data_IF_663387370047
#
_entry.id   IF_663387370047
#
_cell.length_a   1.000
_cell.length_b   1.000
_cell.length_c   1.000
_cell.angle_alpha   90.00
_cell.angle_beta   90.00
_cell.angle_gamma   90.00
#
_symmetry.space_group_name_H-M   'P 1'
#
loop_
_entity.id
_entity.type
_entity.pdbx_description
1 polymer ?
#
# COMPACT_ATOMS: atom_id res chain seq x y z
N UNK A 1 -16.70 3.47 16.87
CA UNK A 1 -15.27 3.69 17.05
C UNK A 1 -15.16 5.11 16.86
N UNK A 2 -14.80 5.70 18.10
CA UNK A 2 -14.60 7.18 17.87
C UNK A 2 -13.29 8.17 17.73
N UNK A 3 -11.92 6.90 17.24
CA UNK A 3 -10.64 7.59 17.00
C UNK A 3 -10.25 6.63 15.94
N UNK A 4 -9.33 7.19 15.14
CA UNK A 4 -8.61 6.38 14.22
C UNK A 4 -7.13 7.20 14.63
N UNK A 5 -6.55 5.81 14.09
CA UNK A 5 -4.65 6.45 14.61
C UNK A 5 -3.90 5.29 12.96
N UNK A 6 -2.99 6.41 12.17
CA UNK A 6 -2.03 5.47 11.56
C UNK A 6 -0.77 6.02 11.65
N UNK A 7 0.22 5.13 11.58
CA UNK A 7 1.64 5.31 11.56
C UNK A 7 2.11 4.87 10.23
N UNK A 8 3.10 5.82 10.05
CA UNK A 8 3.84 5.39 8.81
C UNK A 8 5.27 5.78 8.94
N UNK A 9 6.02 5.06 8.28
CA UNK A 9 8.09 5.61 8.12
C UNK A 9 7.98 6.20 6.98
N UNK A 10 8.45 6.84 6.42
CA UNK A 10 8.76 7.88 5.54
C UNK A 10 10.23 8.32 5.61
N UNK A 11 10.87 7.84 4.54
CA UNK A 11 12.82 7.96 4.23
C UNK A 11 12.58 9.32 3.29
N UNK A 12 11.88 10.62 4.22
CA UNK A 12 12.23 11.52 4.16
C UNK A 12 12.53 12.58 5.09
N UNK A 13 13.12 13.51 4.86
CA UNK A 13 13.11 14.75 6.62
C UNK A 13 11.74 15.61 7.41
N UNK A 14 12.06 15.87 8.50
CA UNK A 14 10.54 16.22 8.32
C UNK A 14 10.24 17.23 7.82
N UNK A 15 10.81 18.47 7.33
CA UNK A 15 10.77 19.46 6.76
C UNK A 15 10.14 19.41 5.64
N UNK A 16 10.75 18.49 4.29
CA UNK A 16 9.56 17.93 3.40
C UNK A 16 8.63 17.26 3.31
N UNK A 17 8.34 16.49 4.68
CA UNK A 17 7.28 16.33 5.29
C UNK A 17 6.14 17.66 5.51
N UNK A 18 6.52 17.81 6.03
CA UNK A 18 6.08 19.25 6.84
C UNK A 18 5.11 20.27 5.60
N UNK A 19 5.98 20.49 4.04
CA UNK A 19 6.24 21.19 3.20
C UNK A 19 4.50 20.39 2.47
N UNK A 20 4.96 19.10 2.43
CA UNK A 20 3.32 18.54 1.88
C UNK A 20 2.37 18.26 2.15
N UNK A 21 2.46 18.60 3.91
CA UNK A 21 0.85 18.60 4.33
C UNK A 21 0.28 20.14 4.78
N UNK A 22 1.50 21.26 4.30
CA UNK A 22 1.08 22.60 5.07
C UNK A 22 1.07 23.50 4.49
N UNK A 23 1.76 23.26 2.44
CA UNK A 23 1.56 24.10 0.95
C UNK A 23 0.35 23.63 0.21
N UNK A 24 -0.54 24.83 0.39
CA UNK A 24 -1.53 24.26 -0.57
C UNK A 24 -1.52 23.47 -1.77
N UNK A 25 -0.08 24.40 -2.81
CA UNK A 25 0.13 23.42 -4.11
C UNK A 25 0.46 22.14 -4.01
N UNK A 26 1.20 21.53 -3.02
CA UNK A 26 1.32 20.31 -2.60
C UNK A 26 0.05 19.85 -2.33
N UNK A 27 -0.42 19.92 -1.43
CA UNK A 27 -1.53 18.70 -1.02
C UNK A 27 -2.58 18.91 -2.15
N UNK A 28 -2.70 20.13 -3.12
CA UNK A 28 -3.95 19.71 -4.43
C UNK A 28 -2.87 19.18 -4.90
N UNK A 29 -1.83 18.16 -4.93
CA UNK A 29 -1.32 17.65 -5.91
C UNK A 29 -1.50 15.80 -5.81
N UNK A 30 -1.43 15.71 -4.45
CA UNK A 30 -1.52 14.67 -3.33
C UNK A 30 -2.78 14.07 -3.00
N UNK A 31 -3.26 15.14 -2.20
CA UNK A 31 -4.99 14.86 -1.64
C UNK A 31 -5.95 15.56 -2.02
N UNK A 32 -5.83 17.16 -2.00
CA UNK A 32 -6.96 17.52 -2.22
C UNK A 32 -6.96 19.23 -2.84
N UNK A 33 -7.48 19.76 -3.61
CA UNK A 33 -7.19 20.98 -3.49
C UNK A 33 -7.90 21.93 -2.33
N UNK A 34 -7.43 23.14 -2.20
CA UNK A 34 -8.11 24.14 -1.00
C UNK A 34 -8.62 25.27 -1.78
N UNK A 35 -9.28 25.97 -0.86
CA UNK A 35 -10.22 27.70 -1.54
C UNK A 35 -9.80 27.49 -0.21
N UNK A 36 -9.30 29.12 -0.42
CA UNK A 36 -9.75 29.89 0.87
C UNK A 36 -10.87 31.21 0.88
N UNK A 37 -12.11 30.69 1.87
CA UNK A 37 -13.31 31.37 2.19
C UNK A 37 -13.24 32.16 3.16
N UNK A 38 -12.68 33.23 3.23
CA UNK A 38 -12.46 34.10 4.39
C UNK A 38 -11.74 33.52 4.93
N UNK A 39 -11.85 33.29 6.46
CA UNK A 39 -10.89 32.75 7.78
C UNK A 39 -11.06 31.31 7.60
N UNK A 40 -11.86 30.73 6.56
CA UNK A 40 -11.62 29.20 6.54
C UNK A 40 -11.76 28.69 5.44
N UNK A 41 -10.63 27.44 5.45
CA UNK A 41 -9.76 26.98 4.55
C UNK A 41 -11.15 25.88 4.30
N UNK A 42 -11.30 25.19 2.79
CA UNK A 42 -11.99 24.57 2.56
C UNK A 42 -11.32 23.51 1.63
N UNK A 43 -10.85 22.16 2.02
CA UNK A 43 -10.51 21.14 0.93
C UNK A 43 -11.73 20.80 0.19
N UNK A 44 -11.30 20.53 -0.91
CA UNK A 44 -12.16 19.61 -2.14
C UNK A 44 -12.19 18.42 -1.73
N UNK A 45 -12.87 17.65 -1.10
CA UNK A 45 -12.72 16.30 -0.62
C UNK A 45 -14.36 15.60 -1.81
N UNK A 46 -15.09 15.98 -1.95
CA UNK A 46 -15.77 15.53 -2.30
C UNK A 46 -15.88 14.68 -3.69
N UNK A 47 -16.03 14.03 -3.47
CA UNK A 47 -15.61 12.52 -4.25
C UNK A 47 -14.61 11.53 -4.08
N UNK A 48 -13.44 12.00 -3.17
CA UNK A 48 -12.84 11.23 -2.25
C UNK A 48 -13.17 9.74 -1.79
N UNK A 49 -12.74 9.01 -1.55
CA UNK A 49 -13.18 7.94 -0.97
C UNK A 49 -12.73 8.25 -0.07
N UNK A 50 -13.90 7.79 1.18
CA UNK A 50 -14.28 8.21 2.32
C UNK A 50 -14.51 9.08 3.31
N UNK A 51 -14.90 10.23 2.45
CA UNK A 51 -15.49 11.65 2.12
C UNK A 51 -16.79 11.50 1.67
N UNK A 52 -17.79 12.22 2.45
CA UNK A 52 -19.38 12.50 2.19
C UNK A 52 -19.27 14.10 1.66
N UNK A 53 -18.67 14.92 1.69
CA UNK A 53 -18.35 16.42 1.86
C UNK A 53 -17.28 17.14 1.53
N UNK A 54 -16.87 18.25 0.96
CA UNK A 54 -15.95 18.47 0.97
C UNK A 54 -15.62 19.25 2.43
N UNK A 55 -13.99 18.98 3.34
CA UNK A 55 -14.09 19.24 4.64
C UNK A 55 -13.53 20.50 4.78
N UNK A 56 -14.29 21.63 5.53
CA UNK A 56 -14.12 22.71 6.33
C UNK A 56 -12.91 22.60 7.14
N UNK A 57 -11.68 23.53 7.09
CA UNK A 57 -10.46 23.35 8.01
C UNK A 57 -10.07 24.04 8.34
N UNK A 58 -10.12 24.51 10.55
CA UNK A 58 -9.33 25.10 10.49
C UNK A 58 -8.47 25.13 11.37
N UNK A 59 -7.01 25.88 11.34
CA UNK A 59 -6.08 25.60 12.33
C UNK A 59 -5.85 25.60 13.67
N UNK A 60 -5.78 24.91 14.48
CA UNK A 60 -5.97 24.74 16.22
C UNK A 60 -4.90 24.77 16.79
N UNK A 61 -3.96 24.01 16.39
CA UNK A 61 -2.13 23.81 16.59
C UNK A 61 -1.21 23.79 15.30
N UNK A 62 -0.03 24.57 15.23
CA UNK A 62 0.89 24.41 14.73
C UNK A 62 2.21 24.71 14.84
N UNK A 63 2.63 23.77 15.14
CA UNK A 63 4.36 23.86 15.37
C UNK A 63 4.85 23.03 14.59
N UNK A 64 6.07 23.97 13.62
CA UNK A 64 6.23 23.16 12.30
C UNK A 64 7.77 22.99 12.90
N UNK A 65 8.04 22.05 12.57
CA UNK A 65 8.02 20.60 11.33
C UNK A 65 7.19 19.58 12.65
N UNK A 66 6.88 19.81 13.67
CA UNK A 66 6.70 18.29 14.94
C UNK A 66 5.18 18.02 14.52
N UNK A 67 4.26 19.21 14.73
CA UNK A 67 2.70 18.93 14.71
C UNK A 67 1.83 19.92 14.47
N UNK A 68 0.98 19.28 13.63
CA UNK A 68 -0.07 19.93 13.01
C UNK A 68 -1.70 19.62 13.93
N UNK A 69 -2.13 20.17 14.07
CA UNK A 69 -3.41 20.19 14.71
C UNK A 69 -4.68 21.10 14.22
N UNK A 70 -5.80 20.30 13.49
CA UNK A 70 -6.88 20.50 12.32
C UNK A 70 -8.29 20.22 13.11
N UNK A 71 -9.41 21.22 13.25
CA UNK A 71 -10.43 20.74 13.13
C UNK A 71 -11.17 20.85 12.02
N UNK A 72 -12.06 20.08 11.60
CA UNK A 72 -12.10 19.39 10.50
C UNK A 72 -13.79 19.48 10.89
N UNK A 73 -15.05 20.01 9.44
CA UNK A 73 -16.06 19.93 9.51
C UNK A 73 -16.79 19.71 8.47
N UNK A 74 -17.14 18.70 8.16
CA UNK A 74 -17.02 17.44 7.22
C UNK A 74 -19.44 17.22 7.10
N UNK A 75 -20.04 18.07 6.28
CA UNK A 75 -21.14 17.36 6.51
C UNK A 75 -21.95 18.50 7.40
N UNK A 76 -22.74 17.49 8.62
CA UNK A 76 -23.14 17.47 9.70
C UNK A 76 -21.75 17.02 10.89
N UNK A 77 -20.42 16.08 10.53
CA UNK A 77 -19.46 15.79 11.33
C UNK A 77 -18.66 16.69 11.46
N UNK A 78 -18.44 16.46 12.36
CA UNK A 78 -16.39 17.46 13.08
C UNK A 78 -15.85 16.84 14.02
N UNK A 79 -14.66 16.60 13.66
CA UNK A 79 -13.79 15.91 13.84
C UNK A 79 -12.52 16.54 14.16
N UNK A 80 -11.56 15.91 14.84
CA UNK A 80 -9.84 16.81 15.67
C UNK A 80 -8.75 15.92 14.66
N UNK A 81 -8.31 15.99 13.90
CA UNK A 81 -7.39 15.35 13.28
C UNK A 81 -5.64 15.99 13.67
N UNK A 82 -5.13 15.13 14.26
CA UNK A 82 -3.91 15.76 14.48
C UNK A 82 -2.33 15.08 13.58
N UNK A 83 -1.66 15.47 13.07
CA UNK A 83 -0.37 15.04 12.51
C UNK A 83 0.60 15.48 13.03
N UNK A 84 1.51 14.16 13.80
CA UNK A 84 2.77 14.26 14.61
C UNK A 84 3.96 13.44 13.56
N UNK A 85 4.99 14.37 13.72
CA UNK A 85 5.99 14.30 12.90
C UNK A 85 6.93 13.82 13.59
N UNK A 86 7.74 12.70 13.74
CA UNK A 86 9.30 12.65 14.51
C UNK A 86 10.38 11.88 13.80
N UNK A 87 11.46 12.48 13.76
CA UNK A 87 12.89 11.89 13.34
C UNK A 87 13.28 11.17 13.68
N UNK A 88 13.51 9.77 13.05
CA UNK A 88 14.03 8.55 13.40
C UNK A 88 15.35 8.30 12.77
N UNK A 89 16.22 9.02 12.73
CA UNK A 89 17.65 9.49 12.03
C UNK A 89 17.18 9.84 10.51
N UNK A 90 17.73 8.75 9.58
CA UNK A 90 17.01 8.95 8.34
C UNK A 90 16.09 9.07 7.37
N UNK A 91 14.84 8.55 8.76
CA UNK A 91 13.65 8.98 7.97
C UNK A 91 12.85 9.46 9.18
N UNK A 92 11.35 9.84 9.22
CA UNK A 92 10.82 10.18 9.80
C UNK A 92 9.20 9.56 9.91
N UNK A 93 8.72 9.36 11.06
CA UNK A 93 7.72 8.90 11.38
C UNK A 93 6.33 10.26 11.45
N UNK A 94 5.64 9.65 10.78
CA UNK A 94 4.13 10.07 10.59
C UNK A 94 3.32 9.82 11.45
N UNK A 95 2.63 10.13 12.51
CA UNK A 95 1.30 9.80 13.01
C UNK A 95 0.20 10.71 12.61
N UNK A 96 -0.89 9.75 12.23
CA UNK A 96 -2.27 10.74 11.83
C UNK A 96 -2.96 10.01 12.70
N UNK A 97 -3.62 11.01 13.63
CA UNK A 97 -5.18 10.63 14.40
C UNK A 97 -5.81 11.66 14.20
N UNK A 98 -7.19 10.73 14.16
CA UNK A 98 -8.06 11.94 13.91
C UNK A 98 -9.23 11.43 14.55
N UNK A 99 -9.92 12.37 15.49
CA UNK A 99 -10.82 11.53 16.60
C UNK A 99 -12.59 12.28 16.25
N UNK A 100 -13.56 11.41 16.34
CA UNK A 100 -14.65 12.50 15.95
C UNK A 100 -14.98 13.38 17.44
N UNK A 101 -16.02 14.20 17.05
CA UNK A 101 -16.28 14.89 18.31
C UNK A 101 -17.73 15.21 18.52
N UNK A 102 -18.42 15.60 17.02
CA UNK A 102 -19.79 15.51 16.96
C UNK A 102 -19.93 14.79 15.64
N UNK A 103 -21.45 13.87 15.49
CA UNK A 103 -21.88 13.08 14.15
C UNK A 103 -21.71 12.12 14.50
N UNK A 104 -21.43 11.17 13.23
CA UNK A 104 -21.32 10.03 13.16
C UNK A 104 -20.34 9.36 11.56
N UNK A 105 -19.81 7.94 11.35
CA UNK A 105 -18.54 8.02 10.81
C UNK A 105 -18.44 6.23 10.07
N UNK A 106 -18.19 6.27 9.11
CA UNK A 106 -17.76 4.74 9.02
C UNK A 106 -16.49 5.11 8.93
N UNK A 107 -16.12 4.61 10.19
CA UNK A 107 -14.59 4.47 10.99
C UNK A 107 -13.40 3.88 10.13
N UNK A 108 -14.04 2.27 10.27
CA UNK A 108 -13.19 1.48 8.52
C UNK A 108 -13.25 2.07 7.39
N UNK A 109 -14.32 3.05 6.64
CA UNK A 109 -13.57 3.22 5.01
C UNK A 109 -12.63 4.10 5.73
N UNK A 110 -12.93 5.60 6.54
CA UNK A 110 -11.89 6.50 6.84
C UNK A 110 -10.86 6.05 7.23
N UNK A 111 -10.33 5.10 8.34
CA UNK A 111 -8.97 3.98 8.05
C UNK A 111 -8.44 3.67 7.17
N UNK A 112 -9.18 3.29 5.99
CA UNK A 112 -8.96 2.32 4.68
C UNK A 112 -8.38 3.88 4.07
N UNK A 113 -9.08 4.77 4.29
CA UNK A 113 -8.70 6.28 3.22
C UNK A 113 -7.40 6.79 3.88
N UNK A 114 -7.21 7.12 5.03
CA UNK A 114 -6.06 7.69 5.76
C UNK A 114 -4.88 6.81 4.98
N UNK A 115 -4.87 5.59 5.79
CA UNK A 115 -3.70 4.44 5.54
C UNK A 115 -3.72 4.23 3.88
N UNK A 116 -4.31 4.45 2.80
CA UNK A 116 -3.99 4.58 1.13
C UNK A 116 -3.36 6.34 1.27
N UNK A 117 -3.87 7.23 1.53
CA UNK A 117 -3.24 8.45 1.60
C UNK A 117 -1.99 8.46 2.12
N UNK A 118 -1.55 8.11 3.02
CA UNK A 118 0.01 8.31 3.92
C UNK A 118 0.69 7.33 3.54
N UNK A 119 -0.17 6.18 2.79
CA UNK A 119 1.18 5.01 2.25
C UNK A 119 1.37 5.13 0.86
N UNK A 120 0.47 5.71 0.39
CA UNK A 120 0.97 5.46 -1.55
C UNK A 120 0.43 7.18 -1.69
N UNK A 121 -0.16 7.97 -1.80
CA UNK A 121 -0.01 9.19 -2.24
C UNK A 121 1.03 9.98 -1.96
N UNK A 122 1.08 10.39 -0.72
CA UNK A 122 1.71 11.06 0.10
C UNK A 122 3.49 10.87 0.00
N UNK A 123 3.87 8.93 0.00
CA UNK A 123 5.43 9.06 -0.39
C UNK A 123 5.58 9.28 -2.03
N UNK A 124 4.71 9.71 -3.34
CA UNK A 124 4.71 10.25 -4.21
C UNK A 124 5.18 11.08 -4.34
N UNK A 125 4.61 11.99 -3.81
CA UNK A 125 4.25 13.49 -3.78
C UNK A 125 5.95 13.95 -3.24
N UNK A 126 6.40 13.25 -1.92
CA UNK A 126 7.58 13.20 -1.37
C UNK A 126 9.13 13.07 -2.02
N UNK A 127 8.68 12.13 -2.39
CA UNK A 127 9.57 11.41 -4.09
C UNK A 127 10.09 12.75 -4.84
N UNK A 128 8.44 12.73 -5.65
CA UNK A 128 8.70 14.04 -6.83
C UNK A 128 9.26 15.61 -6.22
N UNK A 129 9.03 15.68 -5.12
CA UNK A 129 9.44 16.94 -3.80
C UNK A 129 11.32 16.71 -4.14
N UNK A 130 11.36 15.30 -3.44
CA UNK A 130 12.97 15.16 -3.66
C UNK A 130 14.02 15.13 -5.16
N UNK A 131 12.75 14.61 -6.07
CA UNK A 131 13.46 14.52 -7.36
C UNK A 131 13.86 15.75 -8.08
N UNK A 132 12.84 17.05 -7.51
CA UNK A 132 12.82 18.54 -8.18
C UNK A 132 13.97 19.13 -7.59
N UNK A 133 14.24 18.89 -6.43
CA UNK A 133 15.71 19.37 -5.41
C UNK A 133 17.00 18.98 -6.29
N UNK A 134 16.94 17.57 -6.81
CA UNK A 134 17.88 17.27 -7.69
C UNK A 134 18.60 18.35 -8.84
N UNK A 135 16.95 17.98 -9.75
CA UNK A 135 17.34 18.82 -10.85
C UNK A 135 17.71 20.64 -11.07
N UNK A 136 17.16 21.19 -10.09
CA UNK A 136 17.63 22.96 -10.11
C UNK A 136 19.19 22.93 -9.22
N UNK A 137 19.50 21.62 -8.81
CA UNK A 137 21.12 22.08 -8.66
C UNK A 137 21.71 21.90 -9.86
N UNK A 138 21.40 21.11 -10.88
CA UNK A 138 22.38 20.91 -12.23
C UNK A 138 22.19 22.07 -13.20
N UNK A 139 20.52 22.88 -13.10
CA UNK A 139 20.74 23.74 -13.84
C UNK A 139 21.60 25.25 -13.23
N UNK A 140 21.78 25.40 -11.86
CA UNK A 140 22.69 26.29 -11.33
C UNK A 140 24.24 26.04 -11.39
N UNK A 141 24.45 25.18 -11.68
CA UNK A 141 26.24 24.75 -11.94
C UNK A 141 26.02 24.65 -13.46
N UNK A 142 27.20 25.85 -13.97
CA UNK A 142 27.31 26.33 -14.92
C UNK A 142 27.41 25.03 -16.20
N UNK A 143 27.25 25.11 -16.89
CA UNK A 143 28.27 24.46 -18.18
C UNK A 143 29.75 24.87 -17.96
N UNK A 144 30.46 23.34 -18.19
CA UNK A 144 31.87 23.55 -17.82
C UNK A 144 32.25 23.90 -16.15
N UNK A 145 32.11 23.20 -15.44
CA UNK A 145 32.83 22.82 -14.19
C UNK A 145 33.64 21.76 -14.61
N UNK A 146 34.99 21.92 -14.86
CA UNK A 146 36.21 21.52 -14.81
C UNK A 146 36.63 20.00 -13.51
N UNK A 147 36.50 19.62 -13.63
CA UNK A 147 36.66 18.24 -12.46
C UNK A 147 38.31 19.37 -11.76
N UNK A 148 37.92 19.27 -10.51
CA UNK A 148 39.11 19.26 -9.35
C UNK A 148 39.91 18.57 -9.61
N UNK A 149 41.18 18.72 -10.16
CA UNK A 149 42.12 18.34 -9.96
C UNK A 149 42.34 18.22 -8.98
N UNK A 150 43.12 17.22 -7.99
CA UNK A 150 43.24 17.01 -6.41
C UNK A 150 44.47 17.57 -6.15
N UNK A 151 44.40 19.28 -5.98
CA UNK A 151 45.81 20.01 -5.74
C UNK A 151 45.95 19.42 -4.00
N UNK A 152 47.48 18.01 -4.19
CA UNK A 152 47.43 18.03 -2.70
C UNK A 152 48.60 18.84 -1.99
N UNK A 153 48.22 19.93 -1.33
CA UNK A 153 48.92 21.14 -0.63
C UNK A 153 47.97 21.77 0.39
N UNK A 154 47.81 21.50 1.93
CA UNK A 154 49.13 22.11 2.96
C UNK A 154 49.02 23.43 3.17
N UNK A 155 48.46 22.89 4.31
CA UNK A 155 48.04 23.53 5.88
C UNK A 155 47.53 25.31 5.57
N UNK A 156 46.21 25.26 6.45
CA UNK A 156 46.18 27.03 7.21
C UNK A 156 45.20 26.62 8.26
N UNK A 157 45.51 26.89 9.40
CA UNK A 157 45.00 26.90 10.62
C UNK A 157 43.56 27.62 10.81
N UNK A 158 42.80 26.87 11.84
CA UNK A 158 42.01 27.53 12.86
C UNK A 158 41.84 29.04 13.02
N UNK A 159 40.38 29.71 12.99
CA UNK A 159 39.67 30.18 14.13
C UNK A 159 38.13 30.49 13.57
N UNK A 160 36.72 30.05 13.69
CA UNK A 160 36.23 30.28 15.02
C UNK A 160 35.27 31.80 15.06
N UNK A 161 34.52 31.34 14.95
CA UNK A 161 33.39 32.59 15.39
C UNK A 161 31.40 31.76 14.94
N UNK A 162 31.22 31.99 16.47
CA UNK A 162 29.54 31.67 16.69
C UNK A 162 28.91 33.18 16.45
N UNK A 163 28.10 33.57 16.35
CA UNK A 163 26.69 34.24 16.35
C UNK A 163 26.89 35.24 15.08
N UNK A 164 25.80 35.08 14.07
CA UNK A 164 24.69 35.65 14.59
C UNK A 164 23.45 35.16 13.89
N UNK A 165 22.41 34.66 14.52
CA UNK A 165 21.16 34.66 14.37
C UNK A 165 20.10 35.38 14.18
N UNK A 166 18.93 35.47 13.79
CA UNK A 166 18.02 36.78 14.01
C UNK A 166 18.00 38.37 13.57
N UNK A 167 17.75 38.04 12.09
CA UNK A 167 16.97 39.41 11.82
C UNK A 167 15.85 39.29 11.21
N UNK A 168 14.39 39.33 11.47
CA UNK A 168 13.00 39.61 10.62
C UNK A 168 12.57 39.53 9.03
N UNK A 169 12.20 38.83 8.41
CA UNK A 169 10.42 38.69 9.05
C UNK A 169 10.28 40.15 8.95
N UNK A 170 10.10 40.90 7.64
CA UNK A 170 9.35 41.90 7.51
C UNK A 170 9.37 42.74 6.44
N UNK A 171 9.09 42.60 4.94
CA UNK A 171 9.15 43.15 3.60
C UNK A 171 8.50 42.57 2.77
N UNK A 172 7.42 41.90 3.00
CA UNK A 172 6.71 41.51 1.96
C UNK A 172 5.39 41.83 2.52
N UNK A 173 4.63 42.82 2.81
CA UNK A 173 3.26 43.10 2.97
C UNK A 173 3.33 44.58 2.00
N UNK A 174 4.34 45.26 1.25
CA UNK A 174 3.93 46.47 0.57
C UNK A 174 4.38 46.42 -0.20
N UNK A 175 4.28 45.49 -1.56
CA UNK A 175 4.19 45.72 -3.06
C UNK A 175 2.66 45.28 -3.04
N UNK A 176 1.72 46.23 -2.36
CA UNK A 176 0.45 46.15 -3.09
C UNK A 176 0.19 46.50 -4.05
N UNK A 177 -0.58 45.87 -5.39
CA UNK A 177 -1.44 46.31 -5.92
C UNK A 177 -1.09 47.79 -7.18
N UNK A 178 -0.12 47.22 -8.48
CA UNK A 178 -0.82 48.02 -9.42
C UNK A 178 -0.22 47.35 -10.86
N UNK A 179 -1.33 46.43 -11.65
CA UNK A 179 -1.35 46.29 -12.95
C UNK A 179 -2.14 44.62 -12.90
N UNK A 180 -2.73 44.73 -13.72
CA UNK A 180 -3.38 45.27 -14.50
C UNK A 180 -4.84 44.50 -14.87
N UNK A 181 -5.93 44.68 -14.76
CA UNK A 181 -7.46 44.57 -15.21
C UNK A 181 -7.00 44.46 -16.90
N UNK A 182 -7.51 43.55 -17.72
CA UNK A 182 -8.06 43.67 -18.89
C UNK A 182 -8.20 41.94 -19.27
N UNK A 183 -9.24 41.89 -19.90
CA UNK A 183 -9.88 40.44 -20.57
C UNK A 183 -10.09 39.40 -20.24
N UNK A 184 -11.45 39.62 -19.48
CA UNK A 184 -12.45 38.48 -19.25
C UNK A 184 -13.55 38.70 -19.83
N UNK A 185 -14.05 38.52 -21.01
CA UNK A 185 -14.78 39.00 -22.01
C UNK A 185 -14.82 38.13 -23.06
N UNK A 186 -15.37 37.11 -23.08
CA UNK A 186 -16.02 36.11 -24.30
C UNK A 186 -15.09 34.64 -23.90
N UNK A 187 -15.85 34.02 -22.69
CA UNK A 187 -16.03 32.52 -22.88
C UNK A 187 -17.65 31.87 -22.84
N UNK A 188 -17.79 31.26 -24.05
CA UNK A 188 -18.95 30.74 -24.66
C UNK A 188 -19.54 29.98 -23.23
N UNK A 189 -20.81 30.11 -22.80
CA UNK A 189 -20.82 28.75 -21.73
C UNK A 189 -20.96 27.79 -22.24
N UNK A 190 -20.64 26.67 -21.69
CA UNK A 190 -20.66 25.21 -21.49
C UNK A 190 -22.22 24.63 -21.68
N UNK A 191 -22.49 24.29 -23.03
CA UNK A 191 -23.92 23.76 -23.42
C UNK A 191 -23.77 22.02 -22.23
N UNK A 192 -24.61 22.69 -22.03
CA UNK A 192 -24.99 20.94 -20.98
C UNK A 192 -25.21 19.85 -21.90
N UNK A 193 -24.59 18.77 -21.70
CA UNK A 193 -25.35 17.54 -22.50
C UNK A 193 -26.57 16.59 -21.76
N UNK A 194 -27.36 16.14 -22.69
CA UNK A 194 -28.69 16.33 -22.91
C UNK A 194 -28.62 14.89 -21.95
N UNK A 195 -29.55 14.66 -21.15
CA UNK A 195 -29.85 13.68 -19.91
C UNK A 195 -30.03 12.30 -20.64
N UNK A 196 -29.83 11.19 -20.58
CA UNK A 196 -30.03 9.97 -20.57
C UNK A 196 -31.25 9.24 -20.71
N UNK A 197 -32.22 8.67 -21.60
CA UNK A 197 -33.32 8.34 -21.06
C UNK A 197 -33.10 6.98 -19.83
N UNK A 198 -34.08 7.08 -19.22
CA UNK A 198 -34.33 5.75 -18.06
C UNK A 198 -34.45 4.63 -18.77
N UNK A 199 -33.87 3.49 -17.85
CA UNK A 199 -33.63 2.36 -18.32
C UNK A 199 -35.32 1.78 -17.99
N UNK A 200 -35.61 0.81 -18.78
CA UNK A 200 -37.03 0.24 -19.18
C UNK A 200 -36.35 -1.14 -18.05
N UNK A 201 -37.53 -1.62 -17.02
CA UNK A 201 -37.64 -2.61 -16.26
C UNK A 201 -37.51 -4.12 -16.90
N UNK A 202 -36.53 -4.53 -16.15
CA UNK A 202 -35.92 -5.62 -16.34
C UNK A 202 -36.99 -6.78 -15.78
N UNK A 203 -37.81 -7.62 -16.67
CA UNK A 203 -38.68 -8.74 -15.76
C UNK A 203 -37.51 -9.69 -15.40
N UNK A 204 -37.84 -9.87 -14.09
CA UNK A 204 -36.84 -11.17 -13.56
C UNK A 204 -38.07 -12.13 -13.23
N UNK A 205 -37.46 -13.22 -13.40
CA UNK A 205 -38.73 -14.76 -12.84
C UNK A 205 -38.07 -15.10 -11.80
N UNK A 206 -39.44 -14.91 -10.77
CA UNK A 206 -39.31 -15.56 -9.64
C UNK A 206 -38.53 -16.57 -9.20
N UNK A 207 -37.72 -17.72 -8.76
CA UNK A 207 -37.92 -18.53 -8.65
C UNK A 207 -37.81 -18.67 -6.91
N UNK A 208 -38.81 -19.81 -6.37
CA UNK A 208 -39.18 -19.74 -4.63
C UNK A 208 -38.31 -21.66 -4.76
N UNK A 209 -37.35 -21.05 -3.62
CA UNK A 209 -36.73 -22.32 -3.09
C UNK A 209 -37.28 -22.13 -1.66
N UNK A 210 -38.40 -23.56 -1.74
CA UNK A 210 -39.01 -23.97 -0.56
C UNK A 210 -38.18 -24.52 0.39
N UNK A 211 -38.47 -24.64 1.30
CA UNK A 211 -37.59 -25.21 2.78
C UNK A 211 -37.99 -26.34 3.27
N UNK A 212 -37.90 -27.64 3.54
CA UNK A 212 -38.14 -28.49 3.80
C UNK A 212 -37.71 -28.58 5.39
N UNK A 213 -38.37 -28.03 7.09
CA UNK A 213 -38.50 -28.48 7.72
C UNK A 213 -38.11 -29.52 8.24
N UNK A 214 -37.66 -29.67 10.02
CA UNK A 214 -36.97 -30.49 10.70
C UNK A 214 -38.08 -31.37 11.25
N UNK A 215 -37.46 -33.18 11.94
CA UNK A 215 -38.78 -33.93 12.16
C UNK A 215 -37.89 -34.45 13.48
N UNK A 216 -38.43 -34.86 14.85
CA UNK A 216 -37.09 -35.40 15.36
C UNK A 216 -37.91 -36.94 16.03
N UNK A 217 -37.35 -37.66 16.47
CA UNK A 217 -37.68 -39.12 16.75
C UNK A 217 -36.66 -39.11 18.04
N UNK A 218 -37.45 -39.49 19.24
CA UNK A 218 -36.91 -39.62 20.51
C UNK A 218 -37.38 -41.58 21.38
N UNK A 219 -36.62 -41.51 21.60
CA UNK A 219 -36.92 -42.56 22.88
C UNK A 219 -37.00 -44.36 22.47
N UNK A 220 -36.00 -44.96 23.22
CA UNK A 220 -36.08 -46.12 24.22
C UNK A 220 -36.68 -47.48 23.99
N UNK A 221 -36.69 -48.57 24.90
CA UNK A 221 -35.42 -49.14 25.78
C UNK A 221 -34.85 -50.69 25.34
N UNK A 222 -33.68 -51.07 26.02
CA UNK A 222 -33.38 -51.85 26.88
C UNK A 222 -33.54 -53.51 26.36
N UNK A 223 -32.62 -54.51 26.35
CA UNK A 223 -32.74 -55.64 26.58
C UNK A 223 -31.62 -56.45 27.02
N UNK A 224 -31.42 -57.23 28.30
CA UNK A 224 -29.82 -57.85 28.92
C UNK A 224 -30.39 -59.51 28.82
N UNK A 225 -29.36 -60.13 28.33
CA UNK A 225 -28.86 -61.13 28.99
C UNK A 225 -28.10 -61.77 28.42
N UNK A 226 -26.12 -62.22 29.45
CA UNK A 226 -25.29 -63.56 29.19
C UNK A 226 -25.30 -64.46 28.38
N UNK A 227 -23.88 -64.47 28.68
CA UNK A 227 -22.99 -65.38 29.04
C UNK A 227 -22.72 -66.69 28.06
N UNK A 228 -21.57 -67.15 27.38
CA UNK A 228 -20.98 -68.08 27.88
C UNK A 228 -19.72 -68.59 26.96
N UNK A 229 -18.47 -68.94 27.44
CA UNK A 229 -17.56 -69.21 26.97
C UNK A 229 -17.09 -70.78 27.21
N UNK A 230 -16.34 -71.66 26.37
CA UNK A 230 -14.77 -71.60 25.95
C UNK A 230 -14.31 -72.08 25.14
N UNK A 231 -12.88 -71.98 25.10
CA UNK A 231 -11.70 -72.65 24.20
C UNK A 231 -11.71 -73.58 23.70
N UNK A 232 -10.82 -74.48 22.55
CA UNK A 232 -9.19 -73.91 22.79
C UNK A 232 -8.87 -74.42 21.22
N UNK A 233 -8.00 -73.11 20.50
CA UNK A 233 -6.75 -73.32 19.69
C UNK A 233 -6.88 -74.35 18.36
N UNK A 234 -6.27 -74.45 17.72
CA UNK A 234 -4.16 -73.39 17.17
C UNK A 234 -4.45 -73.05 15.30
N UNK A 235 -3.54 -71.88 15.21
CA UNK A 235 -2.83 -71.71 13.79
C UNK A 235 -2.98 -71.63 12.73
N UNK A 236 -2.91 -70.28 12.43
CA UNK A 236 -3.01 -69.74 11.01
C UNK A 236 -1.59 -68.59 11.15
N UNK A 237 -0.93 -69.11 10.31
CA UNK A 237 0.81 -68.26 9.91
C UNK A 237 0.07 -66.74 9.74
N UNK A 238 0.93 -65.61 10.37
CA UNK A 238 0.70 -64.46 10.08
C UNK A 238 1.36 -64.22 8.61
N UNK A 239 1.18 -64.31 7.51
CA UNK A 239 1.53 -63.66 6.13
C UNK A 239 2.03 -62.55 6.58
N UNK A 240 3.19 -62.28 5.69
CA UNK A 240 3.46 -60.54 6.00
C UNK A 240 3.37 -60.04 5.02
N UNK A 241 2.48 -59.06 5.60
CA UNK A 241 1.63 -58.21 4.12
C UNK A 241 3.16 -57.50 4.15
N UNK A 242 3.45 -57.29 2.32
CA UNK A 242 4.25 -56.32 2.01
C UNK A 242 4.19 -55.32 2.65
N UNK A 243 5.41 -54.62 2.93
CA UNK A 243 5.34 -52.73 3.53
C UNK A 243 5.15 -52.24 2.21
N UNK A 244 3.78 -51.43 2.16
CA UNK A 244 3.80 -50.08 1.20
C UNK A 244 5.11 -49.81 0.56
N UNK A 245 6.33 -49.71 0.03
CA UNK A 245 6.93 -48.91 -0.84
C UNK A 245 6.21 -47.31 -0.66
N UNK A 246 7.69 -46.30 -0.01
CA UNK A 246 6.99 -44.84 -0.28
C UNK A 246 6.86 -44.92 -1.27
N UNK A 247 5.59 -44.26 -2.00
CA UNK A 247 5.27 -43.57 -3.49
C UNK A 247 6.43 -42.51 -3.02
N UNK A 248 7.15 -42.05 -4.27
CA UNK A 248 7.66 -40.71 -4.58
C UNK A 248 6.85 -39.49 -4.44
N UNK A 249 7.13 -38.60 -3.66
CA UNK A 249 6.72 -37.72 -2.87
C UNK A 249 6.28 -36.70 -4.40
N UNK A 250 5.29 -36.57 -4.54
CA UNK A 250 4.47 -35.72 -5.37
C UNK A 250 5.43 -34.43 -5.83
N UNK A 251 6.53 -33.91 -6.94
CA UNK A 251 6.46 -32.32 -6.77
C UNK A 251 5.76 -31.47 -6.65
N UNK A 252 6.15 -30.21 -6.17
CA UNK A 252 5.68 -29.12 -6.06
C UNK A 252 5.21 -28.57 -7.04
N UNK A 253 3.94 -27.93 -7.60
CA UNK A 253 3.56 -27.31 -9.01
C UNK A 253 3.61 -25.89 -8.44
N UNK A 254 4.09 -25.05 -9.68
CA UNK A 254 3.65 -23.58 -9.43
C UNK A 254 3.35 -23.35 -10.63
N UNK A 255 2.31 -21.61 -10.50
CA UNK A 255 1.89 -21.27 -11.65
C UNK A 255 1.96 -19.64 -11.51
N UNK A 256 2.14 -19.16 -12.56
CA UNK A 256 2.63 -17.67 -12.55
C UNK A 256 1.81 -16.89 -13.27
N UNK A 257 1.66 -15.64 -12.81
CA UNK A 257 0.57 -14.59 -13.22
C UNK A 257 1.06 -13.17 -13.33
N UNK A 258 1.07 -12.47 -14.17
CA UNK A 258 1.05 -10.86 -14.16
C UNK A 258 -0.32 -10.68 -13.65
N UNK A 259 -0.83 -10.01 -12.35
CA UNK A 259 -2.00 -9.31 -12.22
C UNK A 259 -2.12 -7.85 -11.87
N UNK A 260 -0.66 -7.01 -12.19
CA UNK A 260 -0.81 -5.89 -13.00
C UNK A 260 -0.13 -5.37 -13.35
N UNK A 261 -0.19 -4.73 -14.68
CA UNK A 261 0.88 -3.72 -15.39
C UNK A 261 0.85 -2.14 -14.52
N UNK A 262 2.37 -1.75 -14.83
CA UNK A 262 2.88 -0.18 -14.54
C UNK A 262 3.84 0.15 -15.31
N UNK A 263 3.56 1.71 -15.61
CA UNK A 263 4.54 2.43 -16.40
C UNK A 263 5.85 1.90 -16.22
N UNK A 264 6.39 1.67 -14.97
CA UNK A 264 7.85 0.96 -14.64
C UNK A 264 7.69 -0.20 -13.69
N UNK A 265 7.20 -1.30 -14.56
CA UNK A 265 7.02 -2.44 -14.21
C UNK A 265 5.62 -3.32 -13.70
N UNK A 266 5.61 -4.42 -12.59
CA UNK A 266 4.19 -5.23 -12.64
C UNK A 266 4.64 -5.51 -11.75
N UNK A 267 3.50 -6.12 -11.55
CA UNK A 267 3.10 -7.40 -10.01
C UNK A 267 2.95 -8.92 -10.63
N UNK A 268 3.76 -9.14 -9.91
CA UNK A 268 3.99 -10.82 -10.66
C UNK A 268 3.47 -11.69 -9.33
N UNK A 269 2.91 -12.52 -9.77
CA UNK A 269 1.53 -13.39 -8.33
C UNK A 269 2.26 -14.97 -9.11
N UNK A 270 2.94 -15.77 -7.79
CA UNK A 270 2.98 -17.04 -8.37
C UNK A 270 2.87 -18.27 -6.97
N UNK A 271 1.80 -18.82 -7.66
CA UNK A 271 0.46 -19.96 -6.48
C UNK A 271 1.64 -21.21 -6.61
N UNK A 272 1.94 -21.43 -5.31
CA UNK A 272 2.46 -22.90 -5.52
C UNK A 272 1.12 -23.61 -4.79
N UNK A 273 1.37 -25.21 -5.67
CA UNK A 273 0.60 -26.11 -4.87
C UNK A 273 1.09 -27.45 -4.97
N UNK A 274 0.56 -27.60 -3.92
CA UNK A 274 1.74 -29.32 -3.44
C UNK A 274 0.28 -30.34 -3.06
N UNK A 275 0.13 -31.03 -4.49
CA UNK A 275 -0.63 -32.07 -4.84
C UNK A 275 -0.09 -33.26 -3.58
N UNK A 276 0.89 -33.14 -2.79
CA UNK A 276 1.69 -34.42 -2.23
C UNK A 276 0.48 -34.49 -1.03
N UNK A 277 1.08 -35.83 -0.53
CA UNK A 277 0.12 -36.18 1.21
C UNK A 277 0.41 -35.82 2.53
N UNK A 278 2.05 -34.96 2.15
CA UNK A 278 3.00 -34.37 3.33
C UNK A 278 2.62 -33.04 3.01
N UNK A 279 3.25 -32.20 4.27
CA UNK A 279 3.73 -30.82 4.04
C UNK A 279 5.09 -30.64 3.70
N UNK A 280 5.36 -29.49 2.24
CA UNK A 280 6.41 -29.23 1.94
C UNK A 280 7.18 -28.07 2.14
N UNK A 281 8.28 -28.45 3.00
CA UNK A 281 9.12 -27.02 3.94
C UNK A 281 10.26 -27.12 2.62
N UNK A 282 11.00 -25.93 2.92
CA UNK A 282 12.15 -25.71 1.75
C UNK A 282 12.12 -25.80 0.84
N UNK A 283 11.04 -25.77 -0.32
CA UNK A 283 10.70 -25.21 -1.61
C UNK A 283 11.43 -23.67 -1.76
N UNK A 284 11.58 -23.56 -3.23
CA UNK A 284 12.13 -22.35 -3.50
C UNK A 284 11.51 -22.44 -4.93
N UNK A 285 11.47 -21.10 -5.28
CA UNK A 285 10.68 -20.64 -6.75
C UNK A 285 11.77 -19.23 -7.18
N UNK A 286 12.24 -19.63 -8.31
CA UNK A 286 13.53 -18.95 -9.03
C UNK A 286 12.45 -18.31 -9.79
N UNK A 287 12.45 -16.96 -9.74
CA UNK A 287 12.02 -16.04 -11.13
C UNK A 287 13.15 -15.38 -11.65
N UNK A 288 13.04 -15.43 -12.96
CA UNK A 288 14.47 -14.73 -13.83
C UNK A 288 13.62 -13.21 -14.20
N UNK A 289 13.85 -12.16 -13.93
CA UNK A 289 13.92 -10.76 -14.30
C UNK A 289 14.71 -10.32 -15.82
N UNK A 290 14.11 -9.71 -16.33
CA UNK A 290 15.11 -8.88 -17.41
C UNK A 290 16.08 -7.87 -16.43
N UNK A 291 16.80 -7.61 -17.56
CA UNK A 291 18.54 -6.84 -17.10
C UNK A 291 17.96 -5.59 -16.04
N UNK A 292 18.68 -5.21 -15.23
CA UNK A 292 18.53 -4.25 -14.21
C UNK A 292 17.13 -3.87 -13.53
N UNK A 293 15.98 -5.42 -13.89
CA UNK A 293 15.00 -5.45 -13.08
C UNK A 293 15.33 -5.48 -11.54
N UNK A 294 14.45 -4.79 -10.62
CA UNK A 294 14.43 -4.95 -9.08
C UNK A 294 13.39 -5.71 -8.19
N UNK A 295 13.08 -6.37 -7.20
CA UNK A 295 12.19 -6.62 -6.83
C UNK A 295 11.92 -5.99 -5.82
N UNK A 296 10.56 -5.05 -5.07
CA UNK A 296 10.25 -4.36 -4.50
C UNK A 296 9.76 -5.22 -3.17
N UNK A 297 8.47 -5.10 -2.90
CA UNK A 297 7.12 -5.61 -1.82
C UNK A 297 6.84 -6.89 -2.18
N UNK A 298 7.33 -7.62 -1.27
CA UNK A 298 7.34 -9.44 -1.39
C UNK A 298 6.09 -9.10 -0.18
N UNK A 299 4.99 -10.35 -1.00
CA UNK A 299 3.88 -10.72 0.48
C UNK A 299 4.25 -12.49 0.53
N UNK A 300 3.68 -12.93 1.39
CA UNK A 300 4.07 -15.02 1.27
C UNK A 300 4.97 -15.82 1.36
N UNK A 301 6.04 -14.90 1.00
CA UNK A 301 7.82 -15.35 0.60
C UNK A 301 8.53 -14.42 1.26
N UNK A 302 9.96 -15.29 1.92
CA UNK A 302 11.27 -14.36 2.21
C UNK A 302 11.66 -13.82 0.18
N UNK A 303 12.10 -13.16 -0.16
CA UNK A 303 13.21 -13.04 -1.05
C UNK A 303 14.35 -12.76 -1.56
N UNK A 304 15.68 -13.10 -2.13
CA UNK A 304 16.59 -12.67 -2.35
C UNK A 304 17.32 -12.62 -3.66
N UNK A 305 17.42 -11.28 -4.58
CA UNK A 305 18.26 -11.00 -5.78
C UNK A 305 19.31 -10.60 -5.68
N UNK A 306 20.17 -11.98 -6.80
CA UNK A 306 21.25 -11.91 -7.30
C UNK A 306 21.19 -11.37 -8.62
N UNK A 307 21.56 -10.11 -9.19
CA UNK A 307 21.47 -9.45 -10.47
C UNK A 307 20.29 -9.97 -11.38
N UNK A 308 19.94 -10.29 -12.06
CA UNK A 308 18.15 -10.79 -12.45
C UNK A 308 17.78 -12.15 -12.15
N UNK A 309 18.39 -12.96 -11.04
CA UNK A 309 17.87 -14.11 -10.52
C UNK A 309 17.46 -13.32 -9.05
N UNK A 310 15.94 -13.73 -8.73
CA UNK A 310 14.98 -13.98 -7.59
C UNK A 310 14.77 -15.09 -7.05
N UNK A 311 15.46 -15.61 -6.16
CA UNK A 311 14.82 -16.67 -5.12
C UNK A 311 13.99 -16.04 -4.36
N UNK A 312 12.63 -16.91 -3.92
CA UNK A 312 12.17 -17.02 -3.09
C UNK A 312 11.66 -18.15 -2.03
N UNK A 313 11.68 -17.94 -0.80
CA UNK A 313 11.49 -18.89 0.10
C UNK A 313 10.09 -18.93 1.34
N UNK A 314 10.20 -19.61 1.49
CA UNK A 314 8.88 -19.21 2.79
C UNK A 314 8.07 -20.50 3.73
N UNK A 315 7.45 -20.36 4.51
CA UNK A 315 7.05 -21.53 5.31
C UNK A 315 6.54 -22.86 4.79
N UNK A 316 6.55 -24.23 5.21
CA UNK A 316 5.58 -24.81 4.34
C UNK A 316 4.68 -25.09 3.89
N UNK A 317 3.95 -25.85 2.69
CA UNK A 317 2.77 -25.81 2.10
C UNK A 317 2.70 -27.03 2.37
N UNK A 318 1.15 -26.86 3.31
CA UNK A 318 0.47 -28.20 3.55
C UNK A 318 -0.12 -29.10 2.48
N UNK A 319 0.03 -30.56 2.96
CA UNK A 319 -0.53 -31.72 2.12
C UNK A 319 -2.14 -31.37 1.75
N UNK A 320 -2.15 -30.96 0.21
CA UNK A 320 -3.33 -30.84 -0.66
C UNK A 320 -3.40 -29.37 -0.73
N UNK A 321 -2.37 -28.22 0.28
CA UNK A 321 -2.44 -27.10 0.04
C UNK A 321 -1.92 -26.26 -0.97
N UNK A 322 -2.11 -24.79 -0.63
CA UNK A 322 -1.45 -23.92 -1.70
C UNK A 322 -0.69 -22.93 -0.73
N UNK A 323 0.41 -22.40 -1.43
CA UNK A 323 0.94 -21.21 -0.60
C UNK A 323 1.03 -19.92 -2.02
N UNK A 324 0.77 -18.66 -1.81
CA UNK A 324 0.63 -17.61 -2.68
C UNK A 324 1.48 -16.24 -2.29
N UNK A 325 2.74 -16.23 -3.01
CA UNK A 325 3.55 -15.44 -3.57
C UNK A 325 2.85 -14.02 -4.37
N UNK A 326 3.32 -12.78 -3.79
CA UNK A 326 2.93 -11.67 -4.55
C UNK A 326 4.54 -10.92 -4.46
N UNK A 327 4.95 -10.29 -5.47
CA UNK A 327 5.61 -9.18 -5.63
C UNK A 327 5.85 -8.38 -6.70
N UNK A 328 6.21 -7.21 -6.65
CA UNK A 328 6.34 -5.88 -7.49
C UNK A 328 7.39 -5.66 -7.74
N UNK A 329 7.76 -6.33 -9.34
CA UNK A 329 9.05 -5.35 -10.05
C UNK A 329 9.21 -3.66 -10.61
N UNK A 330 10.17 -3.57 -10.30
CA UNK A 330 10.30 -1.95 -10.98
C UNK A 330 11.21 -2.49 -12.06
N UNK A 331 11.25 -2.44 -13.62
CA UNK A 331 11.73 -2.88 -14.82
C UNK A 331 11.65 -1.23 -15.14
N UNK A 332 13.25 -0.97 -15.53
CA UNK A 332 14.12 -0.10 -16.66
C UNK A 332 13.45 -0.19 -18.19
N UNK A 333 13.01 -1.32 -18.61
CA UNK A 333 12.42 -1.45 -19.72
C UNK A 333 10.85 -1.31 -19.45
N UNK A 334 9.80 -0.46 -20.25
CA UNK A 334 8.71 0.18 -19.88
C UNK A 334 7.92 -0.70 -20.90
N UNK A 335 8.51 -1.92 -21.47
CA UNK A 335 7.78 -3.28 -22.37
C UNK A 335 7.87 -3.96 -21.77
N UNK A 336 8.37 -4.42 -20.43
CA UNK A 336 8.33 -5.29 -19.66
C UNK A 336 6.54 -6.05 -18.85
N UNK A 337 6.33 -7.05 -19.39
CA UNK A 337 4.81 -6.99 -19.10
C UNK A 337 5.06 -8.95 -17.86
N UNK A 338 6.37 -9.03 -17.83
CA UNK A 338 6.36 -10.56 -16.95
C UNK A 338 7.92 -10.60 -16.99
N UNK A 339 8.42 -11.92 -15.88
CA UNK A 339 9.65 -11.87 -15.99
C UNK A 339 9.98 -12.98 -17.04
N UNK A 340 11.19 -12.97 -17.52
CA UNK A 340 12.00 -14.41 -18.48
C UNK A 340 12.02 -15.86 -18.10
N UNK A 341 11.30 -15.98 -17.04
CA UNK A 341 11.63 -17.30 -16.24
C UNK A 341 10.98 -17.32 -14.70
N UNK A 342 10.40 -18.71 -14.75
CA UNK A 342 9.77 -18.82 -13.33
C UNK A 342 10.56 -20.56 -13.21
N UNK A 343 10.63 -20.69 -12.23
CA UNK A 343 10.69 -22.33 -11.27
C UNK A 343 10.86 -22.62 -10.21
N UNK A 344 10.10 -23.60 -10.08
CA UNK A 344 9.44 -24.48 -8.30
C UNK A 344 10.86 -25.56 -8.06
N UNK A 345 11.59 -25.38 -7.24
CA UNK A 345 12.37 -26.79 -7.01
C UNK A 345 13.23 -27.06 -8.61
N UNK A 346 13.21 -26.57 -9.36
CA UNK A 346 13.95 -26.72 -10.54
C UNK A 346 13.21 -27.19 -11.58
N UNK A 347 11.60 -27.41 -11.78
CA UNK A 347 10.46 -27.74 -12.96
C UNK A 347 9.59 -25.64 -12.89
N UNK A 348 9.62 -25.66 -14.40
CA UNK A 348 9.14 -24.39 -14.61
C UNK A 348 7.65 -24.24 -14.25
N UNK A 349 7.57 -23.13 -13.27
CA UNK A 349 5.79 -22.60 -13.35
C UNK A 349 5.44 -22.90 -14.82
N UNK A 350 3.90 -22.57 -14.30
CA UNK A 350 2.75 -22.73 -15.61
C UNK A 350 2.45 -21.44 -16.17
N UNK A 351 2.09 -20.40 -17.02
CA UNK A 351 1.71 -19.53 -17.18
C UNK A 351 2.56 -18.45 -17.76
N UNK A 352 3.61 -18.46 -17.74
CA UNK A 352 4.98 -18.09 -18.59
C UNK A 352 4.89 -17.97 -20.14
#
# INVERSE_FOLDING_TARGET
MIEIATEVDLFHPPARIWRALTEQELLAKWFAGSESLGERTLLRTSGLPGYDADTEVEVVELRAPERLVLRCREADRSTRLACDIVATGHSSRLSVREVLEEGDWDADRRAEQHQAAVTGRLPAILDWIAFQQVDLRRAEGGLTAELPVVGLLGDARRRGGRRRALLVAAVLVVLGAAAGVTVWATRPAPTAPAAPPPPAPLVVPSTTSGSPKATPSRATPSATRRSVAPDPTPSASPTRTPSPSPSPAAPLTASYETVSDRVFGYRGQVVLSNPGPAARSGWTVTVTLGDGATVGTVNGAQAKQDGAVVTFTGAAVPAGGSATIRFDVRDPDLTATGPEGCTVDGAACAGL
#
